data_IF_188923434751
#
_entry.id   IF_188923434751
#
_cell.length_a   1.000
_cell.length_b   1.000
_cell.length_c   1.000
_cell.angle_alpha   90.00
_cell.angle_beta   90.00
_cell.angle_gamma   90.00
#
_symmetry.space_group_name_H-M   'P 1'
#
loop_
_entity.id
_entity.type
_entity.pdbx_description
1 polymer ?
#
# COMPACT_ATOMS: atom_id res chain seq x y z
N UNK A 1 -13.78 13.03 22.99
CA UNK A 1 -12.38 12.88 22.09
C UNK A 1 -12.98 12.48 20.23
N UNK A 2 -13.56 13.22 19.41
CA UNK A 2 -13.44 12.45 18.17
C UNK A 2 -12.31 12.96 17.46
N UNK A 3 -11.43 11.94 17.36
CA UNK A 3 -10.28 12.13 16.34
C UNK A 3 -11.23 12.17 14.83
N UNK A 4 -10.59 13.55 14.26
CA UNK A 4 -10.73 13.62 12.71
C UNK A 4 -11.09 12.53 11.67
N UNK A 5 -12.13 12.25 11.61
CA UNK A 5 -12.38 11.50 10.04
C UNK A 5 -11.90 12.23 9.09
N UNK A 6 -10.50 11.92 8.77
CA UNK A 6 -10.30 11.72 7.42
C UNK A 6 -10.66 10.82 6.67
N UNK A 7 -11.62 10.49 6.20
CA UNK A 7 -12.17 8.89 5.58
C UNK A 7 -10.98 9.76 3.93
N UNK A 8 -9.91 8.64 4.12
CA UNK A 8 -9.24 8.73 3.07
C UNK A 8 -10.17 7.55 2.15
N UNK A 9 -10.31 7.51 1.04
CA UNK A 9 -10.72 6.85 0.23
C UNK A 9 -9.65 5.96 -0.46
N UNK A 10 -8.51 5.50 0.39
CA UNK A 10 -7.60 4.87 -0.17
C UNK A 10 -7.24 4.12 0.59
N UNK A 11 -6.37 3.15 0.46
CA UNK A 11 -5.84 2.13 1.63
C UNK A 11 -4.41 2.30 1.13
N UNK A 12 -3.21 2.05 2.39
CA UNK A 12 -1.85 2.11 2.37
C UNK A 12 -1.47 1.04 2.18
N UNK A 13 -0.42 0.82 1.42
CA UNK A 13 -0.07 -1.06 0.94
C UNK A 13 1.92 -0.20 1.50
N UNK A 14 2.57 -1.38 1.98
CA UNK A 14 3.89 -1.36 2.38
C UNK A 14 4.07 -2.65 1.57
N UNK A 15 5.58 -2.73 0.94
CA UNK A 15 6.17 -3.63 0.24
C UNK A 15 7.28 -3.81 0.93
N UNK A 16 7.71 -5.13 1.40
CA UNK A 16 9.04 -5.50 2.25
C UNK A 16 9.58 -7.09 2.25
N UNK A 17 10.66 -6.98 1.41
CA UNK A 17 10.90 -8.16 0.74
C UNK A 17 10.11 -9.36 -0.11
N UNK A 18 9.86 -8.73 -0.91
CA UNK A 18 8.69 -8.94 -1.68
C UNK A 18 7.25 -9.61 -1.17
N UNK A 19 7.08 -9.01 0.42
CA UNK A 19 5.79 -9.62 1.07
C UNK A 19 4.51 -8.19 0.76
N UNK A 20 3.08 -8.16 0.80
CA UNK A 20 2.62 -7.01 1.21
C UNK A 20 2.02 -6.81 2.64
N UNK A 21 2.57 -5.66 2.69
CA UNK A 21 2.21 -5.52 4.25
C UNK A 21 0.54 -4.14 4.32
N UNK A 22 -0.73 -3.79 4.95
CA UNK A 22 -1.06 -3.05 4.72
C UNK A 22 -1.34 -2.82 6.36
N UNK A 23 -2.24 -1.45 6.96
CA UNK A 23 -2.69 -1.77 8.31
C UNK A 23 -3.78 -2.20 8.64
N UNK A 24 -4.37 -3.10 9.72
CA UNK A 24 -5.30 -4.04 10.23
C UNK A 24 -6.74 -2.69 10.65
N UNK A 25 -6.34 -1.65 11.20
CA UNK A 25 -7.15 -0.71 11.26
C UNK A 25 -6.92 0.51 10.90
N UNK A 26 -8.16 1.27 10.84
CA UNK A 26 -7.97 2.99 10.51
C UNK A 26 -7.60 2.63 8.76
N UNK A 27 -8.12 1.92 8.24
CA UNK A 27 -8.16 1.77 6.53
C UNK A 27 -9.66 0.79 6.61
N UNK A 28 -10.09 1.50 4.93
CA UNK A 28 -11.35 1.33 4.53
C UNK A 28 -11.07 -0.25 3.96
N UNK A 29 -11.96 -0.88 4.56
CA UNK A 29 -12.26 -2.22 4.18
C UNK A 29 -12.66 -2.76 3.15
N UNK A 30 -13.07 -1.89 2.49
CA UNK A 30 -13.19 -1.61 0.95
C UNK A 30 -12.98 -2.26 0.01
N UNK A 31 -13.91 -2.33 -1.46
CA UNK A 31 -13.11 -2.75 -2.92
C UNK A 31 -11.81 -2.55 -2.82
N UNK A 32 -11.23 -1.56 -2.44
CA UNK A 32 -9.51 -1.39 -2.78
C UNK A 32 -8.98 -2.55 -1.66
N UNK A 33 -9.23 -2.64 -0.78
CA UNK A 33 -8.63 -4.25 -0.41
C UNK A 33 -8.38 -5.78 -0.83
N UNK A 34 -9.75 -5.68 -1.17
CA UNK A 34 -9.95 -7.13 -2.31
C UNK A 34 -9.33 -6.78 -3.57
N UNK A 35 -9.72 -5.85 -4.12
CA UNK A 35 -8.23 -5.67 -5.56
C UNK A 35 -7.33 -6.08 -5.52
N UNK A 36 -6.50 -5.33 -4.42
CA UNK A 36 -4.91 -5.70 -3.85
C UNK A 36 -4.79 -7.20 -3.21
N UNK A 37 -5.79 -7.53 -2.90
CA UNK A 37 -5.32 -8.78 -2.22
C UNK A 37 -6.05 -9.95 -3.29
N UNK A 38 -6.59 -9.73 -4.50
CA UNK A 38 -6.64 -10.76 -5.73
C UNK A 38 -5.90 -10.62 -6.20
N UNK A 39 -5.08 -9.17 -6.69
CA UNK A 39 -3.96 -8.72 -7.84
C UNK A 39 -2.83 -9.46 -6.58
N UNK A 40 -2.72 -9.75 -5.25
CA UNK A 40 -1.30 -10.29 -4.57
C UNK A 40 -1.78 -11.79 -5.03
N UNK A 41 -3.02 -12.55 -4.60
CA UNK A 41 -3.22 -14.37 -4.96
C UNK A 41 -2.90 -14.37 -6.15
N UNK A 42 -3.57 -13.56 -7.20
CA UNK A 42 -3.12 -13.47 -8.73
C UNK A 42 -1.09 -13.85 -8.77
N UNK A 43 -0.81 -13.28 -8.37
CA UNK A 43 0.92 -13.07 -8.40
C UNK A 43 1.59 -13.93 -7.51
N UNK A 44 0.90 -14.94 -6.45
CA UNK A 44 1.48 -15.59 -5.22
C UNK A 44 2.23 -14.59 -4.18
N UNK A 45 1.89 -13.75 -4.10
CA UNK A 45 2.35 -12.44 -3.60
C UNK A 45 1.79 -12.93 -1.66
N UNK A 46 2.49 -12.50 -0.79
CA UNK A 46 2.15 -13.05 0.88
C UNK A 46 1.72 -11.19 1.20
N UNK A 47 0.35 -11.13 1.72
CA UNK A 47 -0.09 -10.38 2.16
C UNK A 47 -0.33 -10.42 3.64
N UNK A 48 0.09 -9.67 4.65
CA UNK A 48 0.23 -9.24 5.93
C UNK A 48 -0.59 -7.96 6.46
N UNK A 49 -1.41 -8.27 7.70
CA UNK A 49 -2.36 -7.20 8.13
C UNK A 49 -0.86 -6.49 9.33
N UNK A 50 -0.08 -5.26 8.78
CA UNK A 50 0.78 -4.71 9.78
C UNK A 50 1.36 -2.95 8.75
N UNK A 51 1.26 -1.99 10.24
CA UNK A 51 1.88 -0.91 9.81
C UNK A 51 3.89 -0.68 10.14
N UNK A 52 3.56 -1.77 11.32
CA UNK A 52 5.10 -1.42 11.89
C UNK A 52 6.49 -1.14 11.03
N UNK A 53 6.39 -1.62 9.65
CA UNK A 53 7.26 -1.41 8.65
C UNK A 53 7.25 -0.26 7.54
N UNK A 54 6.56 0.75 7.52
CA UNK A 54 6.32 2.11 6.88
C UNK A 54 7.67 2.46 6.83
N UNK A 55 8.37 2.79 7.76
CA UNK A 55 10.03 3.40 7.81
C UNK A 55 10.85 2.48 7.77
N UNK A 56 10.57 1.05 7.20
CA UNK A 56 11.40 0.28 6.78
C UNK A 56 10.89 -0.67 5.24
N UNK A 57 10.22 -0.09 4.77
CA UNK A 57 9.73 -0.52 3.57
C UNK A 57 10.90 -0.21 2.66
N UNK A 58 10.49 -0.91 1.61
CA UNK A 58 11.23 -1.20 0.58
C UNK A 58 10.61 -0.19 -0.67
N UNK A 59 8.93 -0.54 -0.69
CA UNK A 59 8.34 0.35 -1.49
C UNK A 59 6.80 0.69 -0.63
N UNK A 60 6.65 1.77 -0.86
CA UNK A 60 5.04 2.45 -0.77
C UNK A 60 4.02 2.83 -1.34
N UNK A 61 3.25 2.45 -1.35
CA UNK A 61 1.83 2.97 -2.36
C UNK A 61 0.54 3.26 -1.61
N UNK A 62 -0.41 3.81 -2.12
CA UNK A 62 -1.88 3.80 -1.65
C UNK A 62 -2.56 3.71 -3.18
N UNK A 63 -3.46 2.89 -2.78
CA UNK A 63 -4.43 2.54 -3.89
C UNK A 63 -5.88 2.91 -3.12
N UNK A 64 -6.77 3.89 -4.42
CA UNK A 64 -7.54 4.85 -4.33
C UNK A 64 -9.20 3.31 -4.42
N UNK A 65 -10.20 4.05 -4.25
CA UNK A 65 -11.42 3.09 -4.47
C UNK A 65 -11.87 3.05 -6.09
N UNK A 66 -11.10 4.39 -6.69
CA UNK A 66 -11.27 4.64 -8.14
C UNK A 66 -9.98 3.56 -8.94
N UNK A 67 -9.58 2.90 -8.19
CA UNK A 67 -8.50 2.07 -8.96
C UNK A 67 -7.21 2.83 -8.99
N UNK A 68 -6.85 3.74 -8.83
CA UNK A 68 -5.96 4.77 -9.16
C UNK A 68 -4.91 4.04 -7.89
N UNK A 69 -3.84 3.63 -8.56
CA UNK A 69 -2.01 3.56 -7.47
C UNK A 69 -1.51 4.90 -7.66
N UNK A 70 -1.12 4.85 -6.08
CA UNK A 70 -0.16 6.66 -6.18
C UNK A 70 1.11 5.53 -5.48
N UNK A 71 2.20 5.70 -6.40
CA UNK A 71 3.81 5.63 -5.51
C UNK A 71 3.93 6.51 -4.29
N UNK A 72 4.59 6.00 -2.97
CA UNK A 72 4.94 6.93 -2.43
C UNK A 72 6.60 6.82 -2.45
N UNK A 73 6.76 7.54 -2.93
CA UNK A 73 8.96 7.71 -2.47
C UNK A 73 9.27 8.19 -1.51
N UNK A 74 8.68 9.26 -0.67
CA UNK A 74 9.04 9.70 0.44
C UNK A 74 8.14 9.67 1.50
N UNK A 75 8.31 9.03 2.75
CA UNK A 75 7.64 9.46 3.95
C UNK A 75 8.12 10.38 5.19
N UNK A 76 7.90 11.36 5.48
CA UNK A 76 8.45 12.20 6.64
C UNK A 76 9.62 13.06 6.08
N UNK A 77 9.79 13.37 4.59
CA UNK A 77 11.05 13.88 4.04
C UNK A 77 11.83 12.84 3.40
N UNK A 78 11.57 12.04 4.22
CA UNK A 78 12.56 10.89 3.65
C UNK A 78 12.37 10.03 2.52
N UNK A 79 13.59 9.38 1.55
CA UNK A 79 13.11 8.98 0.78
C UNK A 79 12.99 7.52 1.50
N UNK A 80 11.82 6.38 0.36
CA UNK A 80 11.17 5.19 0.75
C UNK A 80 12.67 4.51 0.16
N UNK A 81 13.69 3.90 0.62
CA UNK A 81 14.19 3.10 0.23
C UNK A 81 15.58 3.64 -0.69
N UNK A 82 15.00 3.56 -1.84
CA UNK A 82 16.13 4.57 -2.63
C UNK A 82 15.78 5.79 -3.65
N UNK A 83 14.11 5.93 -2.88
CA UNK A 83 13.37 7.27 -3.45
C UNK A 83 12.96 7.08 -5.03
N UNK A 84 12.45 5.60 -5.58
CA UNK A 84 12.31 5.42 -6.97
C UNK A 84 11.59 4.22 -6.45
N UNK A 85 10.32 4.40 -7.70
CA UNK A 85 9.18 3.34 -8.47
C UNK A 85 9.76 2.50 -8.43
N UNK A 86 9.21 2.02 -7.41
CA UNK A 86 9.73 -0.30 -7.01
C UNK A 86 9.25 -1.24 -7.75
N UNK A 87 9.49 -2.21 -8.33
CA UNK A 87 8.60 -2.89 -9.39
C UNK A 87 7.88 -3.59 -8.99
N UNK A 88 7.28 -4.00 -7.83
CA UNK A 88 6.49 -4.48 -6.95
C UNK A 88 5.07 -4.00 -7.45
N UNK A 89 5.07 -2.17 -7.44
CA UNK A 89 3.99 -1.50 -7.31
C UNK A 89 4.03 -1.30 -9.00
N UNK A 90 4.84 -0.76 -10.12
CA UNK A 90 4.94 -0.68 -10.98
C UNK A 90 4.22 -1.82 -11.37
N UNK A 91 4.67 -3.12 -11.20
CA UNK A 91 3.72 -4.37 -11.42
C UNK A 91 2.07 -4.33 -11.16
N UNK A 92 1.73 -4.21 -10.12
CA UNK A 92 0.21 -3.77 -9.97
C UNK A 92 -0.34 -3.06 -10.31
N UNK A 93 0.56 -1.49 -10.49
CA UNK A 93 -0.11 -0.13 -11.32
C UNK A 93 -0.20 -0.51 -12.31
N UNK A 94 0.46 -1.66 -13.61
CA UNK A 94 0.45 -1.97 -14.82
C UNK A 94 -1.13 -2.97 -14.79
N UNK A 95 -1.20 -3.75 -13.98
CA UNK A 95 -2.77 -4.23 -13.90
C UNK A 95 -3.85 -4.11 -13.56
N UNK A 96 -3.88 -2.61 -12.68
CA UNK A 96 -5.06 -2.24 -12.88
C UNK A 96 -5.23 -1.27 -14.01
#
# INVERSE_FOLDING_TARGET
>A
MRRMGVIYDSTFILVKDGVLYTPARDVLEGITRKSVTDAAKANDWKFVLSSSLAYNADEIFMSTTTGSIIPITSLDGRPVKDGKLGPITKKIWDTY
#
